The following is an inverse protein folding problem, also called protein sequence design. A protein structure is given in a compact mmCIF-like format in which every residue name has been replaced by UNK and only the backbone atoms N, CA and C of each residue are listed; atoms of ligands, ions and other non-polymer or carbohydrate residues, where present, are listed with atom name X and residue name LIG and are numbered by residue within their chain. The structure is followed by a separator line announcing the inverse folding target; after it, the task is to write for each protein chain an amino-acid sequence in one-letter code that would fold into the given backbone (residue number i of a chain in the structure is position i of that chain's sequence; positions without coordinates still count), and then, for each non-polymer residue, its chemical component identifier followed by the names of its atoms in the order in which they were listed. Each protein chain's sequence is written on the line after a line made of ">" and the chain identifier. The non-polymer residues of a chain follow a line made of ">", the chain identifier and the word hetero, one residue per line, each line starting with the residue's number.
data_IF_934355105848
#
_entry.id   IF_934355105848
#
_cell.length_a   1.000
_cell.length_b   1.000
_cell.length_c   1.000
_cell.angle_alpha   90.00
_cell.angle_beta   90.00
_cell.angle_gamma   90.00
#
_symmetry.space_group_name_H-M   'P 1'
#
loop_
_entity.id
_entity.type
_entity.pdbx_description
1 polymer ?
#
# COMPACT_ATOMS: atom_id res chain seq x y z
N UNK A 1 1.38 -15.36 3.31
CA UNK A 1 1.73 -14.37 3.66
C UNK A 1 3.00 -14.75 3.17
N UNK A 2 3.77 -15.70 2.51
CA UNK A 2 5.03 -16.22 3.37
C UNK A 2 6.52 -16.20 2.35
N UNK A 3 6.39 -15.03 1.57
CA UNK A 3 7.20 -14.98 0.68
C UNK A 3 7.58 -13.55 0.75
N UNK A 4 7.56 -12.50 1.59
CA UNK A 4 8.28 -11.24 1.63
C UNK A 4 9.46 -11.65 1.56
N UNK A 5 10.51 -12.49 2.30
CA UNK A 5 11.81 -12.62 1.95
C UNK A 5 12.47 -11.47 2.57
N UNK A 6 12.38 -10.88 3.75
CA UNK A 6 12.70 -10.38 4.48
C UNK A 6 13.24 -11.22 5.62
N UNK A 7 14.43 -10.87 5.82
CA UNK A 7 15.45 -11.47 6.88
C UNK A 7 15.94 -10.63 8.17
N UNK A 8 16.15 -10.75 8.67
CA UNK A 8 17.19 -10.32 10.22
C UNK A 8 18.35 -10.45 9.74
N UNK A 9 19.20 -9.47 9.87
CA UNK A 9 20.72 -9.32 10.20
C UNK A 9 20.72 -10.05 11.30
N UNK A 10 21.93 -11.32 11.42
CA UNK A 10 22.36 -12.04 12.78
C UNK A 10 22.70 -10.29 13.74
N UNK A 11 22.83 -9.31 13.43
CA UNK A 11 23.22 -8.06 14.50
C UNK A 11 22.46 -7.02 14.33
N UNK A 12 21.03 -7.70 13.49
CA UNK A 12 20.23 -6.12 12.87
C UNK A 12 18.94 -6.44 13.58
N UNK A 13 18.84 -5.15 14.35
CA UNK A 13 17.11 -5.36 15.25
C UNK A 13 16.01 -5.11 14.07
N UNK A 14 15.95 -5.07 12.79
CA UNK A 14 15.27 -4.87 12.22
C UNK A 14 15.21 -5.63 10.37
N UNK A 15 14.07 -5.85 10.26
CA UNK A 15 14.10 -6.78 8.98
C UNK A 15 14.64 -5.74 8.05
N UNK A 16 15.32 -6.88 7.43
CA UNK A 16 16.59 -6.72 5.95
C UNK A 16 15.92 -6.92 4.48
N UNK A 17 15.36 -6.13 4.04
CA UNK A 17 15.04 -6.70 2.22
C UNK A 17 15.78 -6.53 1.12
N UNK A 18 17.20 -6.75 1.61
CA UNK A 18 17.98 -6.46 0.72
C UNK A 18 18.34 -7.81 -0.56
N UNK A 19 18.70 -7.18 -2.01
CA UNK A 19 18.86 -8.27 -2.95
C UNK A 19 16.80 -8.25 -3.19
N UNK A 20 16.18 -7.86 -2.57
CA UNK A 20 14.72 -8.21 -3.02
C UNK A 20 14.19 -7.24 -3.95
N UNK A 21 15.15 -6.11 -4.34
CA UNK A 21 14.61 -4.66 -5.37
C UNK A 21 15.08 -5.27 -6.56
N UNK A 22 15.89 -6.45 -6.73
CA UNK A 22 16.18 -6.75 -8.30
C UNK A 22 14.40 -7.13 -9.02
N UNK A 23 13.67 -7.67 -8.12
CA UNK A 23 12.82 -8.62 -8.97
C UNK A 23 11.42 -7.25 -9.71
N UNK A 24 11.45 -6.25 -9.53
CA UNK A 24 11.04 -5.07 -9.90
C UNK A 24 11.63 -4.81 -11.53
N UNK A 25 13.04 -5.22 -11.84
CA UNK A 25 13.68 -4.91 -12.86
C UNK A 25 13.28 -5.72 -14.01
N UNK A 26 13.05 -5.27 -15.66
CA UNK A 26 13.34 -6.50 -16.30
C UNK A 26 13.80 -7.67 -16.46
N UNK A 27 13.15 -8.89 -16.93
CA UNK A 27 13.81 -10.37 -17.04
C UNK A 27 14.89 -10.29 -17.98
N UNK A 28 15.56 -9.30 -18.20
CA UNK A 28 17.23 -9.03 -19.31
C UNK A 28 17.90 -8.22 -18.56
N UNK A 29 17.57 -7.75 -17.24
CA UNK A 29 18.36 -6.68 -16.86
C UNK A 29 19.58 -7.63 -16.25
N UNK A 30 20.99 -7.27 -16.36
CA UNK A 30 22.06 -7.70 -15.60
C UNK A 30 22.42 -8.44 -13.85
N UNK A 31 21.43 -7.24 -13.61
CA UNK A 31 21.88 -7.36 -12.06
C UNK A 31 21.20 -8.75 -11.07
N UNK A 32 19.83 -8.78 -11.53
CA UNK A 32 19.68 -10.13 -11.41
C UNK A 32 20.76 -11.26 -11.11
N UNK A 33 21.59 -11.25 -12.43
CA UNK A 33 22.75 -12.26 -12.98
C UNK A 33 24.20 -11.74 -11.74
N UNK A 34 24.07 -10.55 -10.85
CA UNK A 34 25.43 -10.20 -10.66
C UNK A 34 25.86 -10.52 -9.03
N UNK A 35 26.72 -11.81 -9.01
CA UNK A 35 26.98 -12.66 -8.11
C UNK A 35 28.36 -11.82 -7.03
N UNK A 36 28.39 -10.37 -7.46
CA UNK A 36 29.80 -9.81 -6.76
C UNK A 36 28.93 -8.18 -6.19
N UNK A 37 28.59 -7.93 -6.63
CA UNK A 37 27.55 -6.70 -5.68
C UNK A 37 26.44 -6.70 -5.01
N UNK A 38 25.81 -7.90 -5.11
CA UNK A 38 25.00 -7.94 -4.39
C UNK A 38 25.04 -9.18 -2.96
N UNK A 39 24.42 -9.99 -2.60
CA UNK A 39 24.53 -11.31 -1.91
C UNK A 39 25.62 -12.21 -2.43
N UNK A 40 26.29 -12.25 -1.89
CA UNK A 40 27.50 -13.35 -2.34
C UNK A 40 27.43 -14.68 -2.99
N UNK A 41 27.50 -14.85 -4.01
CA UNK A 41 27.07 -16.07 -4.69
C UNK A 41 25.30 -16.05 -4.91
N UNK A 42 24.59 -14.70 -4.94
CA UNK A 42 23.64 -15.14 -4.90
C UNK A 42 22.74 -14.62 -6.13
N UNK A 43 21.54 -14.97 -6.70
CA UNK A 43 21.03 -14.70 -8.15
C UNK A 43 19.92 -14.71 -8.16
N UNK A 44 19.00 -14.16 -7.85
CA UNK A 44 17.76 -13.37 -8.18
C UNK A 44 17.08 -13.96 -9.27
N UNK A 45 16.44 -14.64 -9.60
CA UNK A 45 15.30 -15.42 -10.59
C UNK A 45 13.74 -15.00 -10.56
N UNK A 46 13.78 -14.60 -9.28
CA UNK A 46 12.01 -13.76 -8.97
C UNK A 46 11.51 -12.65 -9.78
N UNK A 47 10.33 -12.98 -9.86
CA UNK A 47 9.90 -12.17 -10.70
C UNK A 47 8.85 -11.47 -9.67
N UNK A 48 8.79 -10.23 -9.83
CA UNK A 48 7.77 -9.76 -9.10
C UNK A 48 6.27 -9.82 -8.96
N UNK A 49 5.63 -9.78 -7.86
CA UNK A 49 4.80 -10.72 -7.32
C UNK A 49 3.67 -9.48 -8.41
N UNK A 50 2.47 -9.95 -8.92
CA UNK A 50 1.73 -9.03 -9.75
C UNK A 50 1.27 -8.10 -8.35
N UNK A 51 0.65 -6.73 -8.65
CA UNK A 51 -0.19 -6.16 -8.37
C UNK A 51 -1.59 -6.38 -7.95
N UNK A 52 -2.07 -6.61 -6.84
CA UNK A 52 -3.17 -7.44 -6.36
C UNK A 52 -3.93 -5.89 -6.73
N UNK A 53 -5.45 -6.06 -7.81
CA UNK A 53 -6.01 -4.67 -8.00
C UNK A 53 -7.39 -5.50 -7.85
N UNK A 54 -8.26 -4.53 -7.85
CA UNK A 54 -9.88 -5.07 -7.94
C UNK A 54 -10.48 -6.21 -6.43
N UNK A 55 -11.05 -6.93 -6.84
CA UNK A 55 -11.68 -8.51 -6.58
C UNK A 55 -11.17 -8.36 -5.56
N UNK A 56 -9.92 -9.32 -5.65
CA UNK A 56 -8.85 -10.06 -4.49
C UNK A 56 -9.03 -9.31 -3.56
N UNK A 57 -8.63 -7.97 -3.58
CA UNK A 57 -8.16 -6.88 -2.44
C UNK A 57 -9.92 -6.52 -1.63
N UNK A 58 -11.05 -6.28 -2.34
CA UNK A 58 -12.40 -6.02 -1.71
C UNK A 58 -12.39 -6.92 -0.96
N UNK A 59 -12.50 -8.41 -1.30
CA UNK A 59 -12.34 -9.75 -0.58
C UNK A 59 -11.22 -9.79 1.11
N UNK A 60 -10.36 -9.34 0.63
CA UNK A 60 -9.32 -9.21 1.69
C UNK A 60 -10.06 -8.52 3.34
N UNK A 61 -10.20 -7.19 2.37
CA UNK A 61 -10.43 -5.71 3.18
C UNK A 61 -12.06 -5.85 4.02
N UNK A 62 -13.15 -6.31 3.31
CA UNK A 62 -14.53 -6.72 3.51
C UNK A 62 -14.40 -7.71 4.87
N UNK A 63 -13.34 -8.42 5.36
CA UNK A 63 -12.93 -8.83 6.23
C UNK A 63 -12.55 -8.41 7.55
N UNK A 64 -12.14 -7.04 7.56
CA UNK A 64 -11.47 -6.66 8.33
C UNK A 64 -12.06 -5.52 8.97
N UNK A 65 -11.72 -5.53 10.38
CA UNK A 65 -12.58 -4.57 11.44
C UNK A 65 -12.47 -2.87 11.15
N UNK A 66 -13.05 -1.64 11.17
CA UNK A 66 -12.91 -1.17 11.04
C UNK A 66 -11.81 -0.47 12.08
N UNK A 67 -10.83 0.99 11.20
CA UNK A 67 -9.94 1.24 12.28
C UNK A 67 -10.50 1.94 13.61
N UNK A 68 -11.68 2.58 13.45
CA UNK A 68 -12.22 3.12 14.81
C UNK A 68 -12.39 2.50 15.94
N UNK A 69 -12.61 1.10 15.78
CA UNK A 69 -13.39 -0.32 16.83
C UNK A 69 -11.36 -0.43 17.20
N UNK A 70 -11.16 -0.98 18.17
CA UNK A 70 -9.82 -1.81 19.14
C UNK A 70 -10.33 -3.15 18.83
N UNK A 71 -10.26 -3.98 17.88
CA UNK A 71 -10.69 -5.15 17.72
C UNK A 71 -10.58 -6.01 18.75
N UNK A 72 -11.73 -6.71 19.56
CA UNK A 72 -11.33 -7.09 20.59
C UNK A 72 -10.56 -8.44 20.41
N UNK A 73 -10.62 -9.44 19.55
CA UNK A 73 -9.75 -9.99 18.88
C UNK A 73 -9.13 -10.40 17.03
N UNK A 74 -8.28 -10.32 17.24
CA UNK A 74 -7.46 -10.52 15.78
C UNK A 74 -8.22 -11.13 14.94
N UNK A 75 -8.37 -11.01 13.35
CA UNK A 75 -8.89 -11.68 12.69
C UNK A 75 -8.03 -13.37 12.50
N UNK A 76 -8.90 -13.74 12.24
CA UNK A 76 -8.07 -15.74 11.83
C UNK A 76 -7.14 -15.65 10.73
N UNK A 77 -5.68 -16.16 11.00
CA UNK A 77 -4.65 -15.40 10.31
C UNK A 77 -4.10 -14.63 10.77
N UNK A 78 -4.20 -13.81 11.45
CA UNK A 78 -3.04 -13.11 11.89
C UNK A 78 -2.00 -13.43 12.43
N UNK A 79 -0.59 -13.59 11.90
CA UNK A 79 0.57 -13.94 12.05
C UNK A 79 0.91 -14.50 10.87
N UNK A 80 -0.12 -15.19 10.39
CA UNK A 80 0.02 -16.43 9.33
C UNK A 80 0.13 -15.81 7.73
N UNK A 81 -1.00 -15.69 7.35
CA UNK A 81 -1.53 -14.87 6.20
C UNK A 81 -1.92 -13.55 6.06
N UNK A 82 -1.97 -12.87 7.15
CA UNK A 82 -1.59 -11.29 6.87
C UNK A 82 -0.99 -10.64 8.54
N UNK A 83 -0.63 -9.42 8.66
CA UNK A 83 -0.09 -8.65 9.42
C UNK A 83 -1.27 -7.76 10.06
N UNK A 84 -2.17 -7.38 9.22
CA UNK A 84 -3.38 -6.49 9.35
C UNK A 84 -4.12 -6.88 9.96
N UNK A 85 -4.50 -5.26 11.25
CA UNK A 85 -5.12 -5.59 12.04
C UNK A 85 -6.29 -4.54 11.96
N UNK A 86 -6.22 -3.49 11.11
CA UNK A 86 -7.35 -2.41 11.05
C UNK A 86 -7.29 -1.99 9.82
N UNK A 87 -9.02 -1.54 9.32
CA UNK A 87 -9.10 -1.34 7.74
C UNK A 87 -9.27 0.05 7.88
N UNK A 88 -8.25 0.89 7.26
CA UNK A 88 -8.47 2.34 7.10
C UNK A 88 -9.75 2.75 6.52
N UNK A 89 -10.26 4.26 6.62
CA UNK A 89 -11.35 4.42 6.07
C UNK A 89 -11.24 4.96 4.87
N UNK A 90 -9.88 4.88 3.80
CA UNK A 90 -9.96 4.97 2.63
C UNK A 90 -10.59 3.93 2.24
N UNK A 91 -10.78 2.42 2.64
CA UNK A 91 -11.52 1.36 1.95
C UNK A 91 -12.97 1.86 2.08
N UNK A 92 -13.25 2.62 2.29
CA UNK A 92 -15.09 2.63 1.94
C UNK A 92 -15.40 3.81 1.02
N UNK A 93 -14.45 4.12 0.17
CA UNK A 93 -14.58 5.25 -0.90
C UNK A 93 -15.49 4.40 -2.04
N UNK A 94 -16.12 4.35 -2.77
CA UNK A 94 -16.60 3.49 -3.80
C UNK A 94 -15.44 3.17 -5.24
N UNK A 95 -14.41 3.88 -5.20
CA UNK A 95 -13.18 3.71 -6.36
C UNK A 95 -12.08 3.58 -5.39
N UNK A 96 -12.22 2.77 -4.13
CA UNK A 96 -10.86 2.64 -3.29
C UNK A 96 -10.50 1.33 -4.01
N UNK A 97 -11.05 0.60 -4.61
CA UNK A 97 -10.92 -0.50 -5.09
C UNK A 97 -9.50 -0.56 -6.63
N UNK A 98 -10.09 0.53 -6.99
CA UNK A 98 -9.35 0.90 -8.72
C UNK A 98 -7.97 1.81 -8.33
N UNK A 99 -7.28 2.23 -7.00
CA UNK A 99 -6.60 2.56 -6.77
C UNK A 99 -5.20 1.96 -7.04
N UNK A 100 -4.22 2.24 -7.80
CA UNK A 100 -2.86 1.97 -7.86
C UNK A 100 -2.18 1.92 -6.48
N UNK A 101 -2.34 2.88 -6.03
CA UNK A 101 -1.77 3.62 -4.62
C UNK A 101 -2.62 3.87 -3.73
N UNK A 102 -3.39 2.98 -2.75
CA UNK A 102 -4.08 3.06 -1.51
C UNK A 102 -4.27 3.72 -0.75
N UNK A 103 -2.81 4.51 -0.44
CA UNK A 103 -2.39 5.06 0.86
C UNK A 103 -1.93 6.07 0.06
N UNK A 104 -2.73 6.38 -1.49
CA UNK A 104 -2.56 8.42 -1.63
C UNK A 104 -4.38 8.78 -1.64
N UNK A 105 -3.64 9.95 -0.64
CA UNK A 105 -4.99 10.81 -0.01
C UNK A 105 -5.54 11.11 -1.54
N UNK A 106 -6.83 10.88 -1.62
CA UNK A 106 -7.72 10.73 -3.16
C UNK A 106 -7.56 12.08 -3.86
N UNK A 107 -6.09 12.25 -4.88
CA UNK A 107 -6.20 14.21 -5.79
C UNK A 107 -7.34 14.29 -6.06
N UNK A 108 -8.41 13.46 -6.53
CA UNK A 108 -9.73 13.77 -6.80
C UNK A 108 -10.39 14.67 -6.05
N UNK A 109 -10.60 13.92 -4.60
CA UNK A 109 -11.43 15.05 -3.92
C UNK A 109 -10.85 15.94 -3.35
N UNK A 110 -9.05 15.59 -3.09
CA UNK A 110 -8.26 17.60 -2.73
C UNK A 110 -8.64 18.23 -3.55
N UNK A 111 -8.54 18.21 -4.92
CA UNK A 111 -8.37 18.78 -5.91
C UNK A 111 -9.58 19.43 -6.34
N UNK A 112 -10.79 18.61 -5.98
CA UNK A 112 -11.89 19.15 -5.88
C UNK A 112 -12.81 19.80 -4.84
N UNK A 113 -12.41 19.10 -3.73
CA UNK A 113 -12.58 20.28 -2.27
C UNK A 113 -11.94 21.65 -2.60
N UNK A 114 -10.58 21.82 -3.02
CA UNK A 114 -9.73 22.95 -2.64
C UNK A 114 -10.41 24.00 -4.18
N UNK A 115 -10.71 22.75 -5.39
CA UNK A 115 -11.23 23.63 -6.26
C UNK A 115 -12.98 24.49 -5.81
N UNK A 116 -13.68 23.65 -5.68
CA UNK A 116 -14.58 24.01 -5.33
C UNK A 116 -14.86 25.33 -3.85
N UNK A 117 -13.39 25.20 -2.82
CA UNK A 117 -13.50 26.15 -1.91
C UNK A 117 -13.29 27.34 -2.71
N UNK A 118 -12.24 27.60 -3.82
CA UNK A 118 -11.78 28.55 -4.10
C UNK A 118 -12.89 29.37 -5.20
N UNK A 119 -13.23 28.30 -6.02
CA UNK A 119 -14.17 29.25 -6.78
C UNK A 119 -15.58 29.58 -6.01
N UNK A 120 -15.91 29.03 -5.20
CA UNK A 120 -16.89 29.43 -3.85
C UNK A 120 -17.21 30.91 -3.18
N UNK A 121 -15.42 30.91 -3.04
CA UNK A 121 -14.73 32.29 -2.55
C UNK A 121 -14.97 33.48 -3.89
N UNK A 122 -14.33 32.85 -4.78
CA UNK A 122 -14.03 34.31 -5.75
C UNK A 122 -15.80 34.22 -6.57
N UNK A 123 -16.60 33.55 -6.59
CA UNK A 123 -18.18 33.98 -6.70
C UNK A 123 -18.91 34.06 -5.66
N UNK A 124 -18.32 34.71 -4.35
CA UNK A 124 -18.85 35.10 -2.98
C UNK A 124 -20.30 34.21 -2.87
N UNK A 125 -20.60 32.81 -3.09
CA UNK A 125 -21.30 32.52 -2.36
C UNK A 125 -21.87 32.20 -1.01
N UNK A 126 -22.21 33.03 -0.59
CA UNK A 126 -22.22 32.97 0.81
C UNK A 126 -22.35 31.83 2.05
N UNK A 127 -23.26 31.06 0.98
CA UNK A 127 -23.97 29.38 1.46
C UNK A 127 -22.98 28.45 1.39
N UNK A 128 -21.61 28.36 1.00
CA UNK A 128 -20.55 27.63 0.94
C UNK A 128 -18.92 28.26 0.94
N UNK A 129 -19.04 29.50 0.62
CA UNK A 129 -17.84 30.39 1.13
C UNK A 129 -17.50 30.05 2.77
N UNK A 130 -16.25 29.30 2.86
CA UNK A 130 -15.75 29.04 4.07
C UNK A 130 -14.93 30.96 4.81
N UNK A 131 -15.16 31.65 4.16
CA UNK A 131 -14.73 32.84 4.74
C UNK A 131 -15.72 33.09 5.92
N UNK A 132 -15.20 33.00 7.49
CA UNK A 132 -16.11 33.59 8.49
C UNK A 132 -15.91 34.72 8.65
#
# INVERSE_FOLDING_TARGET
>A
MDDTRAFNPQHGRNACYFDCHTQFLPEDHPYPRNKKGFTKNHVEYKVARPRLIGDPIRDWVADTSPAIEMPSTLRSGYGSDHKWTKKSIFCDFPYWEMHLIRHNLDVMHIEKNVFDNIFNTEMDIKEKAKDN
#
